data_IF_463379466060
#
_entry.id   IF_463379466060
#
_cell.length_a   1.000
_cell.length_b   1.000
_cell.length_c   1.000
_cell.angle_alpha   90.00
_cell.angle_beta   90.00
_cell.angle_gamma   90.00
#
_symmetry.space_group_name_H-M   'P 1'
#
loop_
_entity.id
_entity.type
_entity.pdbx_description
1 polymer ?
#
# COMPACT_ATOMS: atom_id res chain seq x y z
N UNK A 1 2.05 -8.59 3.93
CA UNK A 1 2.10 -6.99 3.45
C UNK A 1 0.99 -6.57 2.86
N UNK A 2 0.57 -5.11 3.11
CA UNK A 2 -0.14 -4.26 3.22
C UNK A 2 0.07 -3.21 2.42
N UNK A 3 -0.88 -2.28 1.24
CA UNK A 3 -0.35 -0.76 0.74
C UNK A 3 -1.84 -0.58 1.10
N UNK A 4 -1.16 0.73 1.49
CA UNK A 4 -2.11 1.88 1.89
C UNK A 4 -2.08 3.36 0.86
N UNK A 5 -2.92 3.76 0.67
CA UNK A 5 -3.21 5.22 0.43
C UNK A 5 -3.70 6.07 1.27
N UNK A 6 -3.06 7.64 1.01
CA UNK A 6 -3.55 8.74 1.78
C UNK A 6 -4.01 9.84 1.09
N UNK A 7 -4.87 10.72 0.86
CA UNK A 7 -4.83 11.82 -0.23
C UNK A 7 -4.43 12.87 0.14
N UNK A 8 -3.79 13.75 -0.14
CA UNK A 8 -3.55 15.01 0.12
C UNK A 8 -4.64 15.86 0.24
N UNK A 9 -4.40 16.95 1.06
CA UNK A 9 -5.13 17.34 1.37
C UNK A 9 -5.15 19.38 0.44
N UNK A 10 -3.80 19.05 0.40
CA UNK A 10 -2.71 20.18 -0.17
C UNK A 10 -2.01 19.88 -1.50
N UNK A 11 -1.01 20.65 -1.51
CA UNK A 11 0.47 20.11 -2.26
C UNK A 11 1.54 19.21 -1.01
N UNK A 12 1.36 17.76 -1.98
CA UNK A 12 1.57 16.57 -1.04
C UNK A 12 3.44 16.94 -0.48
N UNK A 13 3.97 18.42 -1.00
CA UNK A 13 5.48 17.94 -0.71
C UNK A 13 5.38 18.80 0.63
N UNK A 14 5.10 19.51 1.17
CA UNK A 14 4.40 20.48 2.17
C UNK A 14 3.58 19.49 3.04
N UNK A 15 2.81 18.49 3.05
CA UNK A 15 1.50 17.81 3.98
C UNK A 15 2.34 16.54 4.58
N UNK A 16 1.96 16.40 5.75
CA UNK A 16 2.60 15.11 6.40
C UNK A 16 1.38 14.61 6.85
N UNK A 17 1.38 13.10 6.82
CA UNK A 17 -0.07 13.05 7.31
C UNK A 17 -0.09 12.56 9.04
N UNK A 18 1.29 12.90 9.47
CA UNK A 18 1.32 12.65 11.44
C UNK A 18 0.88 11.13 11.30
N UNK A 19 -0.25 11.68 12.92
CA UNK A 19 -1.30 11.01 13.27
C UNK A 19 -2.94 10.53 12.33
N UNK A 20 -3.06 11.50 11.66
CA UNK A 20 -4.59 11.64 11.17
C UNK A 20 -5.12 10.42 10.34
N UNK A 21 -6.45 10.17 10.95
CA UNK A 21 -6.77 8.69 10.39
C UNK A 21 -7.32 9.31 8.95
N UNK A 22 -6.58 9.17 7.72
CA UNK A 22 -6.25 9.73 6.31
C UNK A 22 -6.08 8.26 5.31
N UNK A 23 -5.51 7.13 6.19
CA UNK A 23 -5.25 5.52 5.40
C UNK A 23 -5.91 5.00 5.02
N UNK A 24 -6.26 4.40 3.93
CA UNK A 24 -7.02 3.70 3.41
C UNK A 24 -6.64 2.35 2.96
N UNK A 25 -6.72 0.99 2.72
CA UNK A 25 -6.25 -0.23 2.59
C UNK A 25 -6.42 -0.18 0.90
N UNK A 26 -5.43 -0.35 0.21
CA UNK A 26 -5.35 -0.28 -1.11
C UNK A 26 -5.00 -1.96 -1.83
N UNK A 27 -4.17 -2.30 -1.08
CA UNK A 27 -3.92 -4.00 -1.72
C UNK A 27 -3.03 -4.78 -0.10
N UNK A 28 -3.54 -5.86 0.16
CA UNK A 28 -3.33 -6.70 0.88
C UNK A 28 -2.63 -8.39 0.36
N UNK A 29 -1.47 -8.55 1.10
CA UNK A 29 -1.57 -10.26 0.98
C UNK A 29 -0.90 -11.02 2.21
N UNK A 30 -1.60 -11.99 2.57
CA UNK A 30 -1.42 -12.15 3.73
C UNK A 30 -0.72 -14.29 3.76
N UNK A 31 -1.03 -14.70 4.80
CA UNK A 31 -0.77 -16.40 4.30
C UNK A 31 -1.93 -16.91 3.45
N UNK A 32 -1.04 -17.83 2.43
CA UNK A 32 -1.70 -18.89 1.82
C UNK A 32 -2.60 -20.26 2.18
N UNK A 33 -3.34 -20.77 1.94
CA UNK A 33 -4.10 -21.81 2.06
C UNK A 33 -2.75 -22.83 2.40
N UNK A 34 -1.58 -22.53 1.76
CA UNK A 34 -0.52 -23.92 1.57
C UNK A 34 0.22 -23.60 3.04
N UNK A 35 0.34 -22.27 3.80
CA UNK A 35 0.73 -21.94 4.71
C UNK A 35 2.12 -20.81 4.43
N UNK A 36 2.02 -20.48 3.10
CA UNK A 36 3.46 -19.78 2.56
C UNK A 36 2.75 -17.97 3.00
N UNK A 37 4.29 -17.16 3.88
CA UNK A 37 3.88 -16.28 3.85
C UNK A 37 4.32 -15.39 2.24
N UNK A 38 3.59 -14.23 2.79
CA UNK A 38 3.45 -13.09 1.11
C UNK A 38 5.07 -12.66 1.43
N UNK A 39 5.13 -12.23 2.67
CA UNK A 39 6.36 -11.13 2.58
C UNK A 39 7.68 -11.91 2.30
N UNK A 40 7.87 -13.08 3.23
CA UNK A 40 9.14 -14.10 2.83
C UNK A 40 9.21 -15.40 1.78
N UNK A 41 7.97 -15.72 2.01
CA UNK A 41 8.10 -16.83 0.69
C UNK A 41 7.64 -16.36 -0.92
N UNK A 42 6.39 -15.57 -0.93
CA UNK A 42 5.89 -15.38 -2.20
C UNK A 42 6.80 -14.14 -2.66
N UNK A 43 7.32 -13.10 -1.93
CA UNK A 43 7.65 -11.72 -2.34
C UNK A 43 9.14 -12.36 -2.94
N UNK A 44 10.17 -13.33 -2.11
CA UNK A 44 11.34 -13.89 -2.67
C UNK A 44 11.52 -14.08 -3.48
N UNK A 45 9.93 -15.53 -4.10
CA UNK A 45 10.37 -15.85 -4.84
C UNK A 45 10.27 -15.33 -6.11
N UNK A 46 9.16 -14.09 -6.37
CA UNK A 46 9.30 -13.10 -6.97
C UNK A 46 10.27 -11.85 -7.66
N UNK A 47 11.38 -11.95 -7.26
CA UNK A 47 12.65 -11.56 -7.30
C UNK A 47 12.87 -9.82 -6.05
N UNK A 48 11.93 -10.21 -4.94
CA UNK A 48 11.33 -9.43 -4.13
C UNK A 48 11.05 -8.10 -5.06
N UNK A 49 10.27 -7.87 -5.78
CA UNK A 49 9.36 -7.38 -6.40
C UNK A 49 7.93 -7.32 -6.04
N UNK A 50 7.16 -6.48 -5.28
CA UNK A 50 6.07 -6.62 -4.91
C UNK A 50 5.26 -5.23 -5.98
N UNK A 51 4.16 -5.89 -7.04
CA UNK A 51 3.20 -4.60 -7.81
C UNK A 51 1.74 -4.93 -7.11
N UNK A 52 1.20 -3.47 -7.10
CA UNK A 52 0.06 -3.60 -6.83
C UNK A 52 -1.11 -2.73 -7.89
N UNK A 53 -1.99 -2.74 -7.81
CA UNK A 53 -3.37 -1.59 -8.28
C UNK A 53 -3.38 -0.85 -7.93
N UNK A 54 -3.67 0.91 -8.56
CA UNK A 54 -4.18 1.70 -8.18
C UNK A 54 -5.81 1.69 -8.04
N UNK A 55 -6.60 1.47 -7.56
CA UNK A 55 -7.78 1.30 -7.88
C UNK A 55 -8.39 2.44 -8.76
N UNK A 56 -9.07 2.24 -9.91
CA UNK A 56 -9.58 2.80 -10.66
C UNK A 56 -10.60 3.98 -10.29
N UNK A 57 -11.37 3.73 -9.60
CA UNK A 57 -12.34 4.90 -8.85
C UNK A 57 -11.87 5.62 -7.72
N UNK A 58 -10.59 6.30 -7.64
CA UNK A 58 -10.31 6.99 -6.60
C UNK A 58 -10.37 8.34 -7.40
N UNK A 59 -10.83 9.37 -6.43
CA UNK A 59 -10.39 10.67 -6.87
C UNK A 59 -9.31 11.35 -7.20
N UNK A 60 -9.33 11.95 -8.50
CA UNK A 60 -7.97 12.27 -9.03
C UNK A 60 -7.27 13.43 -7.86
N UNK A 61 -6.14 13.54 -8.01
CA UNK A 61 -5.20 14.36 -6.46
C UNK A 61 -3.75 13.64 -6.43
N UNK A 62 -3.27 13.98 -5.25
CA UNK A 62 -1.83 13.65 -5.24
C UNK A 62 -1.79 12.43 -4.08
N UNK A 63 -1.60 11.42 -4.09
CA UNK A 63 -1.75 10.51 -2.97
C UNK A 63 0.17 10.44 -2.44
N UNK A 64 0.11 9.73 -1.21
CA UNK A 64 1.13 9.44 -0.37
C UNK A 64 0.79 7.57 -0.80
N UNK A 65 2.02 6.97 -0.68
CA UNK A 65 1.89 5.54 -1.20
C UNK A 65 2.68 5.03 0.41
N UNK A 66 2.00 4.17 1.21
CA UNK A 66 2.82 3.51 2.08
C UNK A 66 2.80 2.02 2.31
N UNK A 67 3.70 1.14 1.80
CA UNK A 67 3.44 -0.17 1.56
C UNK A 67 4.44 -0.65 3.18
N UNK A 68 4.42 -1.84 3.61
CA UNK A 68 4.09 -2.31 4.80
C UNK A 68 4.09 -3.85 4.91
N UNK A 69 5.10 -4.47 5.29
CA UNK A 69 5.47 -5.74 5.34
C UNK A 69 5.59 -6.68 6.68
#
# INVERSE_FOLDING_TARGET
MITYMARAPSDITKWLPGTDAVWFKVAESGKTASGLWASTDILTADDSIYTFTIPSTLKAGQYIVRHEM
#
